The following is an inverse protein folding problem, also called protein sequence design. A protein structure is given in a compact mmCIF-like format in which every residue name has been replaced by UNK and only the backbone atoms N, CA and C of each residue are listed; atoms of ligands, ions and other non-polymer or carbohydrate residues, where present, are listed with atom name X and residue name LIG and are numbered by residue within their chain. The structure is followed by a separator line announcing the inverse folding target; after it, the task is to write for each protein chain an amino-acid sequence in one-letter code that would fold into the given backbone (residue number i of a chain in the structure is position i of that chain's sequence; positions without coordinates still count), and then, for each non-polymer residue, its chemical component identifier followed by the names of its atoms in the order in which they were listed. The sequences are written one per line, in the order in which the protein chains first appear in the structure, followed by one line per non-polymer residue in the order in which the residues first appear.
data_IF_412204692943
#
_entry.id   IF_412204692943
#
_cell.length_a   1.000
_cell.length_b   1.000
_cell.length_c   1.000
_cell.angle_alpha   90.00
_cell.angle_beta   90.00
_cell.angle_gamma   90.00
#
_symmetry.space_group_name_H-M   'P 1'
#
loop_
_entity.id
_entity.type
_entity.pdbx_description
1 polymer ?
#
# COMPACT_ATOMS: atom_id res chain seq x y z
N UNK A 1 -4.50 -6.30 9.04
CA UNK A 1 -4.08 -5.74 8.28
C UNK A 1 -4.97 -5.96 6.72
N UNK A 2 -5.57 -4.75 5.67
CA UNK A 2 -6.32 -5.33 5.20
C UNK A 2 -5.72 -4.48 3.74
N UNK A 3 -5.95 -5.37 2.60
CA UNK A 3 -5.76 -4.99 1.61
C UNK A 3 -7.11 -5.05 0.40
N UNK A 4 -7.65 -4.04 -0.33
CA UNK A 4 -8.93 -3.75 -0.89
C UNK A 4 -8.32 -3.56 -2.35
N UNK A 5 -8.48 -4.23 -3.27
CA UNK A 5 -8.65 -3.97 -4.47
C UNK A 5 -9.81 -4.04 -5.03
N UNK A 6 -9.64 -2.67 -6.05
CA UNK A 6 -10.87 -2.20 -6.75
C UNK A 6 -10.56 -1.92 -8.46
N UNK A 7 -11.04 -2.92 -9.25
CA UNK A 7 -10.44 -2.76 -10.45
C UNK A 7 -11.24 -1.76 -11.21
N UNK A 8 -10.70 -0.61 -12.14
CA UNK A 8 -11.27 0.42 -12.66
C UNK A 8 -12.32 -0.37 -13.79
N UNK A 9 -13.76 -0.16 -14.31
CA UNK A 9 -13.84 0.01 -15.53
C UNK A 9 -13.67 0.78 -16.26
N UNK A 10 -13.07 1.79 -16.30
CA UNK A 10 -12.67 2.63 -17.85
C UNK A 10 -11.45 2.53 -17.76
N UNK A 11 -10.13 2.04 -17.09
CA UNK A 11 -8.78 1.57 -17.80
C UNK A 11 -8.58 0.47 -16.47
N UNK A 12 -7.64 -0.23 -17.55
CA UNK A 12 -7.07 -1.67 -17.33
C UNK A 12 -6.29 -1.43 -16.17
N UNK A 13 -6.14 -0.37 -14.79
CA UNK A 13 -5.93 -0.77 -13.79
C UNK A 13 -6.53 -1.31 -12.30
N UNK A 14 -6.05 -1.81 -11.84
CA UNK A 14 -5.90 -2.13 -10.40
C UNK A 14 -5.80 -1.00 -9.02
N UNK A 15 -6.62 -0.42 -8.92
CA UNK A 15 -6.73 0.52 -7.61
C UNK A 15 -6.34 -0.78 -5.88
N UNK A 16 -4.95 -0.65 -5.88
CA UNK A 16 -4.88 -1.33 -4.30
C UNK A 16 -4.94 -0.48 -3.42
N UNK A 17 -5.43 -0.37 -2.30
CA UNK A 17 -5.86 0.29 -1.02
C UNK A 17 -5.07 -0.92 0.04
N UNK A 18 -3.84 -0.62 0.82
CA UNK A 18 -3.60 -0.70 1.70
C UNK A 18 -3.94 0.17 2.82
N UNK A 19 -4.25 -0.85 3.12
CA UNK A 19 -4.37 -0.37 5.12
C UNK A 19 -3.39 -1.35 6.01
N UNK A 20 -2.94 -0.59 7.10
CA UNK A 20 -2.19 -1.23 7.93
C UNK A 20 -2.97 -0.77 9.47
N UNK A 21 -2.89 -1.44 10.19
CA UNK A 21 -3.42 -0.87 11.54
C UNK A 21 -2.77 -0.42 12.89
N UNK A 22 -2.76 0.45 13.61
CA UNK A 22 -1.33 1.16 14.07
C UNK A 22 -0.64 0.51 15.43
N UNK A 23 -1.23 -0.73 15.23
CA UNK A 23 -0.91 -2.08 16.72
C UNK A 23 0.30 -2.61 15.61
N UNK A 24 0.47 -2.91 14.37
CA UNK A 24 0.91 -3.37 13.43
C UNK A 24 2.03 -3.50 13.94
N UNK A 25 2.55 -1.87 13.89
CA UNK A 25 4.16 -1.71 13.89
C UNK A 25 3.41 -0.76 15.44
N UNK A 26 4.33 -1.56 16.29
CA UNK A 26 5.26 -0.73 17.47
C UNK A 26 5.72 0.54 17.74
N UNK A 27 4.96 1.46 17.79
CA UNK A 27 6.09 2.68 17.61
C UNK A 27 6.67 3.18 16.24
N UNK A 28 6.11 2.78 14.90
CA UNK A 28 6.76 3.11 13.74
C UNK A 28 6.01 4.68 13.76
N UNK A 29 6.51 6.03 13.53
CA UNK A 29 6.14 7.32 12.80
C UNK A 29 6.25 7.04 11.35
N UNK A 30 6.95 6.51 10.75
CA UNK A 30 6.40 6.17 9.32
C UNK A 30 6.65 5.53 9.00
N UNK A 31 5.49 4.77 7.86
CA UNK A 31 5.60 3.67 6.95
C UNK A 31 5.94 3.62 5.78
N UNK A 32 6.79 3.01 4.55
CA UNK A 32 6.83 2.63 3.58
C UNK A 32 6.52 1.58 3.05
N UNK A 33 6.00 1.28 1.91
CA UNK A 33 4.96 0.45 1.00
C UNK A 33 6.37 -0.15 0.30
N UNK A 34 7.10 -1.47 0.22
CA UNK A 34 7.52 -1.53 -0.69
C UNK A 34 7.46 -2.64 -1.40
N UNK A 35 7.59 -2.85 -2.58
CA UNK A 35 6.99 -3.90 -3.35
C UNK A 35 7.52 -3.79 -4.71
N UNK A 36 7.54 -5.04 -5.47
CA UNK A 36 7.71 -5.27 -7.21
C UNK A 36 7.51 -3.70 -8.30
N UNK A 37 6.27 -3.54 -8.27
CA UNK A 37 5.87 -2.54 -8.36
C UNK A 37 6.31 -1.25 -8.70
N UNK A 38 7.47 -1.34 -7.97
CA UNK A 38 7.98 0.04 -7.19
C UNK A 38 9.72 -0.30 -7.51
N UNK A 39 10.39 -1.46 -7.81
CA UNK A 39 11.59 -1.93 -7.49
C UNK A 39 11.89 -2.47 -6.14
N UNK A 40 11.19 -2.43 -5.00
CA UNK A 40 11.56 -2.90 -3.74
C UNK A 40 12.39 -1.46 -3.44
N UNK A 41 12.15 -0.07 -3.87
CA UNK A 41 12.45 1.14 -3.28
C UNK A 41 11.73 1.77 -1.88
N UNK A 42 12.21 1.94 -1.13
CA UNK A 42 11.86 2.20 0.40
C UNK A 42 11.70 3.64 0.39
N UNK A 43 11.67 4.67 -0.18
CA UNK A 43 11.81 5.71 -0.18
C UNK A 43 10.38 6.20 -1.20
N UNK A 44 9.92 5.52 -2.59
CA UNK A 44 8.83 5.81 -2.97
C UNK A 44 7.42 5.98 -2.61
N UNK A 45 7.08 4.76 -1.83
CA UNK A 45 5.95 5.23 -1.38
C UNK A 45 5.43 5.15 -0.20
N UNK A 46 5.51 6.49 0.48
CA UNK A 46 5.06 6.66 2.37
C UNK A 46 3.65 6.57 2.20
N UNK A 47 3.39 5.37 3.59
CA UNK A 47 2.12 5.55 3.82
C UNK A 47 1.36 7.04 4.56
N UNK A 48 -0.06 7.08 4.35
CA UNK A 48 -0.40 7.69 5.21
C UNK A 48 -0.91 7.76 6.56
N UNK A 49 -0.61 8.09 7.59
CA UNK A 49 -1.20 8.29 8.79
C UNK A 49 -2.70 8.79 9.00
N UNK A 50 -3.20 7.95 9.35
CA UNK A 50 -4.97 8.58 9.52
C UNK A 50 -5.19 8.72 11.11
N UNK A 51 -6.17 9.66 11.56
CA UNK A 51 -6.39 9.68 12.58
C UNK A 51 -6.52 8.88 13.42
N UNK A 52 -7.13 7.68 13.32
CA UNK A 52 -7.50 6.20 14.07
C UNK A 52 -6.23 5.76 14.51
N UNK A 53 -4.65 6.76 14.08
CA UNK A 53 -3.65 5.83 13.90
C UNK A 53 -3.03 4.97 12.92
N UNK A 54 -4.00 4.31 12.33
CA UNK A 54 -3.69 3.56 10.84
C UNK A 54 -3.28 4.11 9.96
N UNK A 55 -2.42 3.69 9.23
CA UNK A 55 -1.58 3.69 7.91
C UNK A 55 -2.76 3.38 6.82
N UNK A 56 -2.55 4.60 5.56
CA UNK A 56 -3.53 3.65 4.67
C UNK A 56 -2.42 4.82 3.49
N UNK A 57 -2.59 3.87 2.12
CA UNK A 57 -1.91 4.16 1.10
C UNK A 57 -2.52 3.48 -0.71
N UNK A 58 -2.84 4.42 -1.54
CA UNK A 58 -3.55 4.23 -2.08
C UNK A 58 -2.61 3.91 -3.77
N UNK A 59 -2.24 2.61 -4.19
CA UNK A 59 -1.78 2.78 -5.54
C UNK A 59 -2.52 2.23 -6.77
N UNK A 60 -1.85 2.49 -8.06
CA UNK A 60 -2.45 1.89 -8.74
C UNK A 60 -1.75 0.78 -10.03
N UNK A 61 -2.21 -0.37 -9.88
CA UNK A 61 -1.28 -1.42 -10.29
C UNK A 61 -1.74 -2.41 -11.28
N UNK A 62 -1.14 -2.53 -12.29
CA UNK A 62 -1.62 -3.01 -13.44
C UNK A 62 -2.34 -4.93 -13.13
N UNK A 63 -3.73 -4.74 -13.60
CA UNK A 63 -4.70 -6.26 -13.54
C UNK A 63 -3.92 -7.20 -14.52
N UNK A 64 -3.76 -8.55 -13.88
CA UNK A 64 -3.75 -9.69 -14.14
C UNK A 64 -1.66 -9.98 -14.20
N UNK A 65 -0.87 -9.06 -13.27
CA UNK A 65 0.34 -9.41 -12.59
C UNK A 65 0.33 -9.50 -11.39
N UNK A 66 1.24 -10.46 -10.62
CA UNK A 66 1.06 -10.98 -9.38
C UNK A 66 2.22 -9.99 -8.90
N UNK A 67 2.20 -8.93 -7.63
CA UNK A 67 2.80 -8.37 -6.88
C UNK A 67 3.05 -8.70 -5.77
N UNK A 68 4.06 -8.49 -4.90
CA UNK A 68 4.76 -8.71 -4.42
C UNK A 68 5.11 -7.11 -3.19
N UNK A 69 4.57 -7.71 -1.96
CA UNK A 69 4.88 -6.12 -0.96
C UNK A 69 5.27 -6.11 0.36
N UNK A 70 5.39 -5.14 0.82
CA UNK A 70 6.39 -5.88 2.07
C UNK A 70 6.09 -4.40 2.49
N UNK A 71 5.60 -3.69 4.18
CA UNK A 71 5.99 -2.74 4.94
C UNK A 71 7.34 -2.81 5.82
N UNK A 72 7.88 -1.51 5.38
CA UNK A 72 9.00 -1.11 6.03
C UNK A 72 8.61 0.15 7.05
#
# INVERSE_FOLDING_TARGET
MSLIKKHLKTRPVCKATFTLAADALDGQENVWLIGDFNGWEDTTLPMKKKKDGSWSLEIELEPGREYQFLYH
#
